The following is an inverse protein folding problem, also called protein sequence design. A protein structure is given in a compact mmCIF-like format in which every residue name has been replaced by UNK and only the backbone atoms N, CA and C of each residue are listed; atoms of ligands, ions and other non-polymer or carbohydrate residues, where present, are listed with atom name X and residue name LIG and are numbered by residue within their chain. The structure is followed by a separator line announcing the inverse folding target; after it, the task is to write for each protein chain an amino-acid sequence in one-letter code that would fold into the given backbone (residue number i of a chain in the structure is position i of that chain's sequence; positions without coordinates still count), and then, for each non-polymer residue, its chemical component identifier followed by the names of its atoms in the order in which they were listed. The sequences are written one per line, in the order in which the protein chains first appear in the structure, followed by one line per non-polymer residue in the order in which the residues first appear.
data_IF_135476846608
#
_entry.id   IF_135476846608
#
_cell.length_a   1.000
_cell.length_b   1.000
_cell.length_c   1.000
_cell.angle_alpha   90.00
_cell.angle_beta   90.00
_cell.angle_gamma   90.00
#
_symmetry.space_group_name_H-M   'P 1'
#
loop_
_entity.id
_entity.type
_entity.pdbx_description
1 polymer ?
#
# COMPACT_ATOMS: atom_id res chain seq x y z
N UNK A 1 -79.10 -6.04 -18.20
CA UNK A 1 -79.72 -5.59 -17.55
C UNK A 1 -80.97 -6.41 -17.00
N UNK A 2 -81.25 -6.26 -15.91
CA UNK A 2 -81.27 -4.97 -15.31
C UNK A 2 -80.91 -4.97 -13.81
N UNK A 3 -80.02 -3.67 -13.26
CA UNK A 3 -80.26 -2.46 -12.61
C UNK A 3 -79.69 -2.50 -11.33
N UNK A 4 -78.77 -1.48 -10.80
CA UNK A 4 -78.74 -1.00 -9.94
C UNK A 4 -79.35 -0.73 -8.32
N UNK A 5 -78.22 -0.90 -7.43
CA UNK A 5 -77.86 0.44 -6.98
C UNK A 5 -79.00 1.25 -5.80
N UNK A 6 -78.13 0.91 -4.71
CA UNK A 6 -78.69 1.49 -3.33
C UNK A 6 -78.04 1.05 -1.84
N UNK A 7 -77.59 1.25 -1.03
CA UNK A 7 -77.34 2.75 -0.66
C UNK A 7 -75.46 2.61 -0.01
N UNK A 8 -74.62 3.34 0.40
CA UNK A 8 -74.18 3.81 1.33
C UNK A 8 -74.26 3.35 3.07
N UNK A 9 -72.24 3.22 2.90
CA UNK A 9 -72.43 3.35 4.20
C UNK A 9 -70.57 3.60 4.31
N UNK A 10 -70.96 5.13 4.59
CA UNK A 10 -69.38 5.75 4.76
C UNK A 10 -69.00 5.32 5.71
N UNK A 11 -68.01 4.70 6.44
CA UNK A 11 -67.08 4.66 7.85
C UNK A 11 -65.65 4.66 7.62
N UNK A 12 -65.29 5.95 7.95
CA UNK A 12 -63.82 6.56 7.79
C UNK A 12 -62.76 6.11 9.16
N UNK A 13 -61.99 5.94 8.85
CA UNK A 13 -60.62 5.88 9.75
C UNK A 13 -59.98 4.16 10.41
N UNK A 14 -59.29 4.37 9.92
CA UNK A 14 -57.72 4.57 10.55
C UNK A 14 -56.45 2.85 10.11
N UNK A 15 -55.36 3.70 9.34
CA UNK A 15 -53.81 3.62 9.77
C UNK A 15 -53.73 2.20 10.44
N UNK A 16 -53.20 1.27 9.51
CA UNK A 16 -51.95 0.48 9.74
C UNK A 16 -51.19 -0.24 8.58
N UNK A 17 -49.95 0.09 8.93
CA UNK A 17 -48.57 -0.17 8.33
C UNK A 17 -48.47 -1.74 7.58
N UNK A 18 -48.50 -1.94 6.89
CA UNK A 18 -47.41 -2.69 6.34
C UNK A 18 -47.05 -2.44 4.71
N UNK A 19 -46.27 -1.12 4.69
CA UNK A 19 -45.12 -0.77 3.28
C UNK A 19 -43.96 -2.00 3.30
N UNK A 20 -44.03 -2.95 2.78
CA UNK A 20 -43.39 -4.34 2.39
C UNK A 20 -42.46 -3.35 1.63
N UNK A 21 -41.28 -2.76 2.16
CA UNK A 21 -40.69 -1.88 0.95
C UNK A 21 -39.77 -2.52 0.75
N UNK A 22 -39.61 -3.21 -0.42
CA UNK A 22 -38.31 -4.14 -1.05
C UNK A 22 -37.37 -3.16 -0.31
N UNK A 23 -36.84 -3.40 0.00
CA UNK A 23 -35.18 -2.63 0.68
C UNK A 23 -34.34 -3.07 -0.89
N UNK A 24 -34.63 -1.90 -1.87
CA UNK A 24 -33.13 -1.82 -2.96
C UNK A 24 -32.29 -1.84 -2.03
N UNK A 25 -31.52 -3.25 -1.86
CA UNK A 25 -29.80 -2.79 -1.49
C UNK A 25 -29.48 -2.61 -2.90
N UNK A 26 -28.68 -1.36 -3.48
CA UNK A 26 -27.97 -0.96 -3.49
C UNK A 26 -26.99 -1.38 -2.62
N UNK A 27 -25.63 -2.05 -3.21
CA UNK A 27 -24.73 -1.86 -2.76
C UNK A 27 -24.05 -0.51 -3.18
N UNK A 28 -24.28 0.26 -2.24
CA UNK A 28 -23.75 1.44 -1.77
C UNK A 28 -21.85 1.29 -2.65
N UNK A 29 -22.11 1.36 -4.23
CA UNK A 29 -20.53 1.89 -4.66
C UNK A 29 -20.73 3.21 -3.62
N UNK A 30 -19.70 3.21 -2.68
CA UNK A 30 -18.47 3.83 -2.50
C UNK A 30 -17.31 3.17 -2.96
N UNK A 31 -17.50 3.25 -4.23
CA UNK A 31 -16.00 3.76 -4.71
C UNK A 31 -15.50 5.11 -4.52
N UNK A 32 -15.10 5.62 -3.03
CA UNK A 32 -13.69 6.04 -2.93
C UNK A 32 -12.88 4.60 -3.27
N UNK A 33 -12.43 4.39 -4.41
CA UNK A 33 -11.34 3.82 -5.34
C UNK A 33 -10.30 4.35 -4.09
N UNK A 34 -9.73 3.86 -3.20
CA UNK A 34 -8.69 3.19 -2.68
C UNK A 34 -7.55 2.61 -3.38
N UNK A 35 -6.92 3.36 -4.70
CA UNK A 35 -6.21 3.03 -5.92
C UNK A 35 -5.70 1.85 -5.19
N UNK A 36 -4.90 0.60 -5.53
CA UNK A 36 -4.52 -0.23 -5.14
C UNK A 36 -3.12 -0.06 -5.08
N UNK A 37 -2.26 -0.53 -3.78
CA UNK A 37 -1.04 -0.39 -3.41
C UNK A 37 0.07 -0.29 -4.37
N UNK A 38 0.12 -1.38 -5.61
CA UNK A 38 0.83 -1.17 -6.46
C UNK A 38 0.39 -0.06 -7.33
N UNK A 39 -0.73 0.52 -7.69
CA UNK A 39 -0.73 1.63 -8.56
C UNK A 39 -0.02 3.19 -7.56
N UNK A 40 -0.16 2.92 -6.54
CA UNK A 40 0.57 4.41 -5.70
C UNK A 40 2.39 4.36 -5.68
N UNK A 41 2.63 3.20 -5.62
CA UNK A 41 4.14 2.78 -6.02
C UNK A 41 5.03 3.60 -6.55
N UNK A 42 4.73 3.63 -7.94
CA UNK A 42 6.08 4.39 -8.83
C UNK A 42 5.73 5.93 -8.23
N UNK A 43 7.11 6.35 -8.70
CA UNK A 43 7.55 7.73 -8.01
C UNK A 43 8.65 7.60 -7.95
N UNK A 44 9.01 8.93 -7.09
CA UNK A 44 10.10 9.28 -6.14
C UNK A 44 10.54 9.76 -4.86
N UNK A 45 10.89 8.78 -3.76
CA UNK A 45 10.78 8.43 -2.39
C UNK A 45 12.53 9.16 -2.12
N UNK A 46 12.13 9.34 -0.70
CA UNK A 46 13.15 10.56 -0.16
C UNK A 46 13.26 10.10 1.19
N UNK A 47 14.42 9.18 1.31
CA UNK A 47 14.99 8.81 3.11
C UNK A 47 14.47 10.23 4.03
N UNK A 48 13.82 10.53 5.11
CA UNK A 48 13.80 11.17 5.88
C UNK A 48 14.31 11.01 7.12
N UNK A 49 14.92 10.45 7.19
CA UNK A 49 15.94 9.71 8.29
C UNK A 49 17.56 9.17 8.12
N UNK A 50 18.33 10.47 7.97
CA UNK A 50 19.88 9.59 7.68
C UNK A 50 20.46 10.83 7.65
N UNK A 51 21.73 10.91 7.36
CA UNK A 51 23.08 12.05 7.20
C UNK A 51 22.83 12.49 5.63
N UNK A 52 22.30 11.91 4.87
CA UNK A 52 22.06 12.21 3.55
C UNK A 52 20.69 11.62 2.93
N UNK A 53 20.12 12.26 1.89
CA UNK A 53 18.97 12.18 1.18
C UNK A 53 19.09 10.86 0.63
N UNK A 54 18.81 9.59 1.15
CA UNK A 54 18.99 8.39 0.28
C UNK A 54 17.67 8.60 -0.48
N UNK A 55 17.56 8.08 -2.13
CA UNK A 55 16.72 8.24 -2.76
C UNK A 55 16.16 7.23 -3.69
N UNK A 56 14.99 6.79 -3.58
CA UNK A 56 14.60 5.13 -4.33
C UNK A 56 13.36 6.03 -5.16
N UNK A 57 13.25 5.55 -6.85
CA UNK A 57 12.68 6.16 -7.86
C UNK A 57 12.31 4.68 -8.41
N UNK A 58 10.71 4.66 -7.72
CA UNK A 58 10.31 3.01 -8.78
C UNK A 58 9.34 4.02 -10.04
N UNK A 59 9.45 2.82 -11.02
CA UNK A 59 9.04 3.55 -12.36
C UNK A 59 7.91 2.39 -12.63
N UNK A 60 7.11 2.92 -13.32
CA UNK A 60 5.83 1.90 -13.95
C UNK A 60 6.13 0.93 -14.29
N UNK A 61 7.19 0.24 -15.26
CA UNK A 61 7.59 -0.51 -16.02
C UNK A 61 8.03 -1.78 -14.90
N UNK A 62 8.17 -1.50 -13.26
CA UNK A 62 8.99 -2.26 -12.55
C UNK A 62 10.12 -2.26 -12.54
N UNK A 63 11.09 -1.67 -12.75
CA UNK A 63 12.16 -1.08 -12.63
C UNK A 63 12.32 -0.41 -11.44
N UNK A 64 13.19 -0.26 -11.01
CA UNK A 64 13.75 0.92 -9.63
C UNK A 64 15.33 1.03 -9.81
N UNK A 65 15.72 2.76 -9.57
CA UNK A 65 16.37 3.32 -9.59
C UNK A 65 17.11 3.61 -7.87
N UNK A 66 18.05 3.21 -7.18
CA UNK A 66 18.14 3.55 -5.54
C UNK A 66 19.52 4.61 -5.98
N UNK A 67 19.81 5.21 -4.79
CA UNK A 67 21.07 6.32 -5.02
C UNK A 67 21.41 6.32 -3.33
N UNK A 68 22.67 6.59 -2.70
CA UNK A 68 22.66 6.41 -1.53
C UNK A 68 21.91 5.64 -0.64
N UNK A 69 21.64 4.53 -0.93
CA UNK A 69 20.46 3.66 0.03
C UNK A 69 21.81 3.00 0.73
N UNK A 70 21.12 3.02 2.24
CA UNK A 70 21.71 2.77 3.61
C UNK A 70 22.11 1.19 3.05
N UNK A 71 23.71 1.22 3.54
CA UNK A 71 24.13 -0.36 3.26
C UNK A 71 23.81 -1.27 4.15
N UNK A 72 23.31 -1.03 5.13
CA UNK A 72 22.75 -2.05 5.94
C UNK A 72 21.68 -2.07 5.97
N UNK A 73 20.77 -1.70 4.89
CA UNK A 73 19.21 -2.53 3.67
C UNK A 73 20.20 -3.38 2.89
N UNK A 74 21.44 -3.47 1.95
CA UNK A 74 21.43 -4.38 0.60
C UNK A 74 22.55 -5.13 1.13
N UNK A 75 23.75 -4.85 2.15
CA UNK A 75 24.70 -5.08 2.30
C UNK A 75 24.41 -6.83 3.82
N UNK A 76 23.16 -6.29 4.16
CA UNK A 76 22.54 -7.35 5.39
C UNK A 76 22.36 -8.53 5.30
N UNK A 77 22.58 -9.60 4.08
CA UNK A 77 21.76 -10.72 3.60
C UNK A 77 22.69 -11.75 4.64
N UNK A 78 21.29 -12.78 4.18
CA UNK A 78 21.05 -13.75 5.16
C UNK A 78 22.35 -15.04 4.94
N UNK A 79 23.23 -15.33 5.94
CA UNK A 79 24.52 -15.96 5.70
C UNK A 79 24.08 -17.40 4.62
N UNK A 80 24.13 -16.97 3.25
CA UNK A 80 24.55 -18.01 2.83
C UNK A 80 23.88 -18.04 1.19
N UNK A 81 23.97 -16.42 1.06
CA UNK A 81 23.21 -16.00 -0.08
C UNK A 81 24.47 -15.33 -0.97
N UNK A 82 24.98 -15.01 -2.26
CA UNK A 82 26.08 -14.05 -3.07
C UNK A 82 25.78 -13.00 -2.42
N UNK A 83 26.56 -11.99 -1.99
CA UNK A 83 26.44 -10.52 -1.30
C UNK A 83 26.49 -9.79 -2.76
N UNK A 84 25.81 -8.63 -2.70
CA UNK A 84 26.23 -7.84 -3.92
C UNK A 84 27.74 -7.26 -4.26
N UNK A 85 27.78 -6.60 -5.67
CA UNK A 85 29.37 -6.74 -5.74
C UNK A 85 29.54 -5.01 -4.84
N UNK A 86 28.70 -4.38 -5.02
CA UNK A 86 29.30 -3.21 -4.15
C UNK A 86 29.71 -3.84 -2.54
N UNK A 87 29.22 -4.34 -2.12
CA UNK A 87 29.42 -4.59 -0.86
C UNK A 87 30.54 -6.05 -0.56
N UNK A 88 30.62 -6.55 -1.65
CA UNK A 88 31.87 -7.28 -1.88
C UNK A 88 33.06 -6.44 -1.89
N UNK A 89 32.90 -5.39 -2.54
CA UNK A 89 34.10 -4.50 -3.57
C UNK A 89 35.02 -3.97 -1.96
N UNK A 90 33.62 -3.12 -0.94
CA UNK A 90 33.90 -2.48 0.05
C UNK A 90 33.86 -3.32 1.41
N UNK A 91 34.49 -3.76 2.15
CA UNK A 91 34.09 -3.85 3.45
C UNK A 91 32.89 -3.65 4.12
N UNK A 92 33.45 -2.25 4.25
CA UNK A 92 31.98 -1.30 5.00
C UNK A 92 31.41 0.21 4.35
N UNK A 93 30.87 -0.30 3.39
CA UNK A 93 30.38 1.01 3.19
C UNK A 93 28.82 1.56 3.38
N UNK A 94 28.94 2.77 3.93
CA UNK A 94 27.86 3.35 4.24
C UNK A 94 26.69 3.15 3.71
N UNK A 95 26.57 3.68 2.48
CA UNK A 95 25.75 3.39 1.30
C UNK A 95 26.15 2.91 -0.07
N UNK A 96 25.26 2.64 -0.86
CA UNK A 96 25.17 2.24 -1.63
C UNK A 96 24.12 2.63 -2.74
N UNK A 97 24.76 2.80 -3.96
CA UNK A 97 23.95 2.98 -5.48
C UNK A 97 23.68 2.07 -6.25
N UNK A 98 22.54 1.33 -6.63
CA UNK A 98 21.92 0.45 -7.26
C UNK A 98 20.70 0.34 -8.08
N UNK A 99 20.69 -0.38 -9.27
CA UNK A 99 19.10 -0.63 -10.03
C UNK A 99 18.44 -1.81 -10.06
N UNK A 100 17.62 -2.04 -10.37
CA UNK A 100 17.32 -3.27 -10.26
C UNK A 100 15.49 -3.48 -10.51
N UNK A 101 14.76 -4.45 -10.26
CA UNK A 101 13.30 -4.15 -10.42
C UNK A 101 12.96 -4.56 -9.06
N UNK A 102 11.29 -4.06 -9.14
CA UNK A 102 10.48 -4.15 -8.12
C UNK A 102 9.30 -4.84 -8.27
N UNK A 103 8.46 -5.58 -7.31
CA UNK A 103 7.53 -6.05 -6.96
C UNK A 103 6.69 -5.84 -5.92
N UNK A 104 5.10 -6.23 -5.83
CA UNK A 104 4.59 -6.33 -4.80
C UNK A 104 4.13 -7.38 -4.60
N UNK A 105 4.36 -8.03 -3.18
CA UNK A 105 4.75 -8.91 -2.50
C UNK A 105 3.61 -9.65 -2.19
N UNK A 106 2.36 -8.39 -0.97
CA UNK A 106 1.71 -8.64 -0.38
C UNK A 106 0.60 -7.43 -0.58
N UNK A 107 -0.53 -7.56 -1.23
CA UNK A 107 -0.77 -6.55 -1.74
C UNK A 107 -1.99 -5.36 -0.87
N UNK A 108 -2.37 -6.68 0.70
CA UNK A 108 -2.97 -6.68 1.79
C UNK A 108 -2.33 -5.94 2.59
N UNK A 109 -1.10 -6.61 2.54
CA UNK A 109 -0.26 -6.31 3.61
C UNK A 109 0.78 -4.63 3.76
N UNK A 110 0.45 -4.56 2.09
CA UNK A 110 0.82 -3.15 1.61
C UNK A 110 3.02 -3.87 1.64
N UNK A 111 2.97 -4.93 0.94
CA UNK A 111 4.62 -5.26 1.60
C UNK A 111 5.20 -5.25 -0.57
N UNK A 112 6.54 -4.69 -0.30
CA UNK A 112 6.81 -4.47 -2.07
C UNK A 112 8.26 -5.41 -1.90
N UNK A 113 8.74 -6.53 -2.69
CA UNK A 113 10.40 -6.70 -2.71
C UNK A 113 11.29 -5.75 -3.76
N UNK A 114 11.86 -5.03 -3.18
CA UNK A 114 13.23 -4.45 -4.73
C UNK A 114 14.33 -5.62 -4.63
N UNK A 115 14.55 -6.00 -5.77
CA UNK A 115 15.42 -7.26 -6.64
C UNK A 115 16.64 -7.05 -7.09
N UNK A 116 17.97 -7.19 -6.99
CA UNK A 116 18.82 -6.90 -7.77
C UNK A 116 19.28 -8.10 -8.55
N UNK A 117 19.37 -8.47 -9.86
CA UNK A 117 19.96 -9.72 -10.95
C UNK A 117 19.25 -11.01 -10.38
N UNK A 118 18.09 -11.24 -9.75
CA UNK A 118 17.23 -12.21 -9.04
C UNK A 118 17.70 -12.09 -7.25
N UNK A 119 18.43 -11.06 -7.18
CA UNK A 119 17.99 -11.73 -5.51
C UNK A 119 16.94 -10.54 -4.93
N UNK A 120 16.42 -10.71 -3.80
CA UNK A 120 16.35 -10.34 -2.99
C UNK A 120 17.38 -8.73 -2.12
N UNK A 121 17.16 -7.64 -2.14
CA UNK A 121 17.79 -6.42 -1.89
C UNK A 121 17.13 -5.96 -0.81
N UNK A 122 15.95 -5.54 -0.61
CA UNK A 122 14.98 -5.08 1.21
C UNK A 122 13.70 -5.79 0.63
N UNK A 123 13.03 -5.30 1.33
CA UNK A 123 11.60 -5.44 1.47
C UNK A 123 10.85 -4.48 2.03
N UNK A 124 10.54 -3.66 1.49
CA UNK A 124 9.75 -2.24 2.10
C UNK A 124 8.41 -2.37 1.92
N UNK A 125 8.12 -2.01 3.55
CA UNK A 125 6.56 -2.12 3.86
C UNK A 125 5.76 -0.47 3.93
N UNK A 126 4.26 -0.76 3.74
CA UNK A 126 3.71 0.68 3.94
C UNK A 126 3.32 0.92 5.30
N UNK A 127 3.86 2.07 5.86
CA UNK A 127 3.96 2.76 6.76
C UNK A 127 2.58 4.26 6.46
N UNK A 128 1.06 3.80 7.34
CA UNK A 128 0.26 5.15 7.01
C UNK A 128 0.69 5.80 7.96
N UNK A 129 1.10 7.46 7.41
CA UNK A 129 1.14 8.65 8.52
C UNK A 129 -0.38 9.06 8.87
N UNK A 130 -0.63 7.91 9.06
CA UNK A 130 -2.29 8.80 10.23
C UNK A 130 -3.66 7.12 9.82
N UNK A 131 -4.60 7.20 10.54
CA UNK A 131 -5.73 6.34 10.62
C UNK A 131 -6.36 6.77 9.69
N UNK A 132 -6.43 7.55 9.04
CA UNK A 132 -7.37 8.23 7.83
C UNK A 132 -6.43 8.84 6.54
N UNK A 133 -5.08 8.36 6.53
CA UNK A 133 -4.00 9.23 5.68
C UNK A 133 -4.38 8.70 4.46
N UNK A 134 -4.39 9.78 3.60
CA UNK A 134 -4.59 9.22 1.98
C UNK A 134 -3.11 9.32 1.63
N UNK A 135 -2.19 9.76 2.49
CA UNK A 135 -0.55 9.17 1.57
C UNK A 135 -0.11 8.23 2.81
N UNK A 136 1.02 7.40 2.17
CA UNK A 136 1.76 6.48 3.37
C UNK A 136 3.28 6.76 2.45
N UNK A 137 4.43 6.50 3.61
CA UNK A 137 5.89 6.00 3.43
C UNK A 137 6.14 4.54 3.58
N UNK A 138 7.58 4.49 2.91
CA UNK A 138 7.49 3.24 2.43
C UNK A 138 8.58 3.17 3.76
N UNK A 139 8.32 2.33 5.08
CA UNK A 139 9.55 1.72 6.07
C UNK A 139 9.95 0.33 5.66
N UNK A 140 11.24 0.72 5.52
CA UNK A 140 12.58 -0.81 5.72
C UNK A 140 13.17 -0.99 7.30
N UNK A 141 13.03 -2.33 7.90
CA UNK A 141 13.89 -2.70 8.10
C UNK A 141 15.05 -3.66 7.91
N UNK A 142 16.21 -3.09 8.79
CA UNK A 142 17.51 -4.06 8.58
C UNK A 142 17.56 -5.12 9.64
N UNK A 143 16.98 -5.57 10.66
CA UNK A 143 16.77 -6.06 11.77
C UNK A 143 15.11 -7.05 12.27
N UNK A 144 15.15 -7.57 13.02
CA UNK A 144 13.89 -8.34 13.50
C UNK A 144 12.53 -7.15 12.87
N UNK A 145 11.43 -8.08 12.44
CA UNK A 145 10.23 -7.03 12.34
C UNK A 145 9.45 -7.11 13.65
N UNK A 146 10.12 -7.44 14.60
CA UNK A 146 9.26 -7.25 16.20
C UNK A 146 9.36 -5.58 16.48
N UNK A 147 10.28 -4.83 16.14
CA UNK A 147 10.55 -3.43 16.25
C UNK A 147 9.58 -2.42 15.59
N UNK A 148 8.57 -1.44 16.65
CA UNK A 148 7.38 -0.88 16.42
C UNK A 148 7.51 -0.07 15.37
N UNK A 149 8.73 0.52 15.06
CA UNK A 149 9.29 1.66 13.52
C UNK A 149 10.07 1.10 13.03
N UNK A 150 10.09 1.60 11.48
CA UNK A 150 11.05 1.02 10.64
C UNK A 150 12.64 2.11 10.95
N UNK A 151 13.63 1.22 10.60
CA UNK A 151 14.84 1.76 10.47
C UNK A 151 15.32 3.21 9.73
N UNK A 152 14.53 2.81 8.42
CA UNK A 152 14.79 3.68 7.74
C UNK A 152 13.21 3.60 6.90
N UNK A 153 12.38 5.45 6.43
CA UNK A 153 11.27 5.62 6.02
C UNK A 153 11.85 6.51 4.92
N UNK A 154 11.27 5.94 3.52
CA UNK A 154 11.06 6.64 2.59
C UNK A 154 9.78 7.41 2.47
N UNK A 155 9.73 9.10 2.02
CA UNK A 155 8.70 9.25 1.89
C UNK A 155 7.95 10.13 0.24
N UNK A 156 6.80 10.28 0.34
CA UNK A 156 6.81 10.47 -1.67
C UNK A 156 7.30 11.94 -1.55
N UNK A 157 7.75 12.14 -2.62
CA UNK A 157 8.10 13.64 -3.00
C UNK A 157 7.04 14.07 -3.75
#
# INVERSE_FOLDING_TARGET
MPSRSRALAVLMIASTSMVLSACAGAPFVGDRSAEAFAERLPGTWIESSGDGPAVLVLSEDGTFEAHDLPAALACGGSAGDPELEACRADPRPSSISTDGTWSVLDEEQGMLELDVDGRLLAVGYRDFDGFFAESFSLGFYTGALDVREPDHVFSRR
#
